data_IF_259181335834
#
_entry.id   IF_259181335834
#
_cell.length_a   1.000
_cell.length_b   1.000
_cell.length_c   1.000
_cell.angle_alpha   90.00
_cell.angle_beta   90.00
_cell.angle_gamma   90.00
#
_symmetry.space_group_name_H-M   'P 1'
#
loop_
_entity.id
_entity.type
_entity.pdbx_description
1 polymer ?
#
# COMPACT_ATOMS: atom_id res chain seq x y z
N UNK A 1 13.75 -20.58 6.57
CA UNK A 1 13.47 -19.87 5.96
C UNK A 1 13.76 -18.55 6.31
N UNK A 2 13.89 -17.23 5.45
CA UNK A 2 14.30 -15.69 6.19
C UNK A 2 12.60 -15.64 7.41
N UNK A 3 13.59 -14.76 8.23
CA UNK A 3 12.76 -14.60 9.68
C UNK A 3 12.42 -15.77 10.32
N UNK A 4 12.83 -16.91 10.27
CA UNK A 4 12.42 -17.83 10.75
C UNK A 4 11.31 -18.72 10.71
N UNK A 5 10.60 -18.44 9.36
CA UNK A 5 9.08 -18.91 9.43
C UNK A 5 9.49 -20.12 8.15
N UNK A 6 8.19 -20.89 8.08
CA UNK A 6 8.52 -22.40 8.13
C UNK A 6 7.23 -22.59 6.80
N UNK A 7 7.72 -23.83 6.09
CA UNK A 7 6.59 -23.58 4.14
C UNK A 7 5.13 -24.08 5.01
N UNK A 8 4.09 -23.30 4.15
CA UNK A 8 2.78 -23.22 4.80
C UNK A 8 2.38 -22.51 6.26
N UNK A 9 3.17 -21.92 6.95
CA UNK A 9 3.17 -20.78 7.81
C UNK A 9 2.19 -19.63 7.04
N UNK A 10 0.40 -19.70 8.44
CA UNK A 10 -0.17 -18.78 7.59
C UNK A 10 0.62 -17.23 8.41
N UNK A 11 0.84 -16.04 7.30
CA UNK A 11 1.18 -14.60 7.84
C UNK A 11 -0.26 -13.79 7.25
N UNK A 12 -0.22 -12.73 7.52
CA UNK A 12 -1.21 -11.47 7.88
C UNK A 12 -0.27 -10.24 6.72
N UNK A 13 -1.08 -10.44 5.36
CA UNK A 13 0.10 -9.10 4.59
C UNK A 13 -0.66 -7.77 5.50
N UNK A 14 0.59 -6.65 5.66
CA UNK A 14 0.72 -5.70 6.80
C UNK A 14 0.87 -4.73 5.69
N UNK A 15 1.11 -4.55 4.65
CA UNK A 15 1.02 -3.63 3.81
C UNK A 15 0.29 -2.81 2.72
N UNK A 16 0.35 -2.41 1.89
CA UNK A 16 -1.13 -1.50 0.85
C UNK A 16 -1.17 -2.40 0.30
N UNK A 17 -2.30 -2.66 -0.08
CA UNK A 17 -3.31 -3.70 -1.28
C UNK A 17 -2.47 -3.24 -2.27
N UNK A 18 -3.07 -4.05 -3.10
CA UNK A 18 -1.92 -4.28 -4.86
C UNK A 18 -2.94 -5.44 -5.47
N UNK A 19 -2.79 -4.85 -6.54
CA UNK A 19 -3.30 -5.25 -8.08
C UNK A 19 -2.41 -5.71 -8.93
N UNK A 20 -2.08 -6.50 -9.07
CA UNK A 20 -0.84 -7.15 -10.35
C UNK A 20 -1.73 -7.19 -11.52
N UNK A 21 -0.74 -6.89 -12.98
CA UNK A 21 -1.11 -7.01 -13.93
C UNK A 21 -1.54 -8.49 -14.25
N UNK A 22 -1.11 -9.42 -13.53
CA UNK A 22 -1.31 -10.60 -13.87
C UNK A 22 -3.00 -11.13 -13.20
N UNK A 23 -3.28 -10.55 -12.29
CA UNK A 23 -4.93 -10.55 -12.16
C UNK A 23 -4.94 -10.88 -10.77
N UNK A 24 -3.42 -11.17 -10.15
CA UNK A 24 -3.36 -11.49 -8.62
C UNK A 24 -3.73 -10.73 -7.63
N UNK A 25 -3.94 -10.25 -6.47
CA UNK A 25 -4.59 -9.41 -5.54
C UNK A 25 -3.92 -9.48 -4.10
N UNK A 26 -3.32 -8.86 -3.09
CA UNK A 26 -3.06 -9.19 -2.34
C UNK A 26 -3.97 -7.71 -0.95
N UNK A 27 -4.56 -8.02 -0.22
CA UNK A 27 -4.99 -7.21 0.45
C UNK A 27 -4.88 -6.85 1.92
N UNK A 28 -4.67 -5.41 2.34
CA UNK A 28 -4.03 -5.18 3.92
C UNK A 28 -5.09 -5.82 4.42
N UNK A 29 -4.14 -6.61 5.61
CA UNK A 29 -5.03 -7.81 6.69
C UNK A 29 -5.16 -9.15 5.66
N UNK A 30 -5.22 -9.41 4.98
CA UNK A 30 -5.41 -10.63 4.04
C UNK A 30 -4.30 -11.76 4.54
N UNK A 31 -4.71 -12.77 5.28
CA UNK A 31 -3.50 -13.85 5.14
C UNK A 31 -3.29 -14.47 4.03
N UNK A 32 -2.40 -14.94 4.33
CA UNK A 32 -1.93 -16.19 2.72
C UNK A 32 -0.96 -17.45 3.41
N UNK A 33 -0.20 -17.95 2.66
CA UNK A 33 0.62 -18.97 3.11
C UNK A 33 1.92 -18.95 2.49
N UNK A 34 2.94 -19.18 3.53
CA UNK A 34 4.41 -19.20 2.72
C UNK A 34 4.70 -20.20 2.32
N UNK A 35 4.72 -20.19 0.29
CA UNK A 35 5.37 -21.39 -0.26
C UNK A 35 6.66 -21.38 -0.64
N UNK A 36 7.22 -20.28 0.22
CA UNK A 36 8.78 -20.08 0.01
C UNK A 36 9.18 -18.80 0.15
N UNK A 37 11.27 -18.55 -0.10
CA UNK A 37 11.79 -17.53 0.05
C UNK A 37 11.29 -17.06 -1.19
N UNK A 38 11.47 -15.90 -1.01
CA UNK A 38 11.04 -14.48 -2.47
C UNK A 38 11.91 -14.70 -3.35
N UNK A 39 11.38 -14.85 -4.74
CA UNK A 39 12.33 -15.06 -5.94
C UNK A 39 12.78 -14.51 -6.57
N UNK A 40 11.79 -12.85 -6.47
CA UNK A 40 12.77 -11.23 -6.71
C UNK A 40 13.86 -11.10 -6.10
N UNK A 41 14.65 -10.47 -7.32
CA UNK A 41 16.25 -10.25 -6.57
C UNK A 41 16.29 -8.96 -5.58
N UNK A 42 15.26 -8.30 -5.92
CA UNK A 42 14.82 -6.66 -5.03
C UNK A 42 14.51 -7.25 -3.78
N UNK A 43 14.08 -9.00 -3.44
CA UNK A 43 13.31 -8.84 -2.48
C UNK A 43 14.54 -10.39 -1.53
N UNK A 44 15.25 -10.71 -2.29
CA UNK A 44 16.72 -12.24 -1.99
C UNK A 44 16.54 -12.08 -0.53
N UNK A 45 16.14 -13.24 0.11
CA UNK A 45 16.66 -13.14 1.96
C UNK A 45 16.08 -11.88 2.58
N UNK A 46 15.15 -11.22 2.17
CA UNK A 46 14.67 -10.48 2.94
C UNK A 46 13.16 -10.18 2.64
N UNK A 47 12.66 -11.43 1.92
CA UNK A 47 11.10 -11.65 1.80
C UNK A 47 10.50 -13.08 1.46
N UNK A 48 9.51 -13.24 1.18
CA UNK A 48 9.16 -14.17 1.30
C UNK A 48 8.01 -14.80 0.15
N UNK A 49 7.82 -15.55 -0.42
CA UNK A 49 6.89 -15.48 -1.29
C UNK A 49 5.25 -16.16 -0.79
N UNK A 50 4.43 -15.48 -0.69
CA UNK A 50 3.21 -15.55 -0.07
C UNK A 50 2.24 -15.67 -1.32
N UNK A 51 1.13 -16.94 -0.97
CA UNK A 51 -0.04 -17.42 -1.68
C UNK A 51 -1.03 -17.21 -0.79
N UNK A 52 -1.71 -16.06 -1.77
CA UNK A 52 -3.27 -15.59 -1.17
C UNK A 52 -4.14 -16.44 -1.65
N UNK A 53 -5.37 -16.60 -0.74
CA UNK A 53 -6.55 -16.85 -1.41
C UNK A 53 -7.01 -16.49 -2.80
N UNK A 54 -7.39 -16.92 -3.93
CA UNK A 54 -8.04 -16.58 -4.73
C UNK A 54 -6.89 -16.23 -6.23
N UNK A 55 -5.40 -16.06 -5.84
CA UNK A 55 -4.42 -15.61 -6.55
C UNK A 55 -3.67 -17.81 -6.75
N UNK A 56 -3.58 -16.80 -8.60
CA UNK A 56 -2.78 -18.04 -9.30
C UNK A 56 -1.21 -18.71 -8.91
N UNK A 57 -0.69 -17.35 -9.00
CA UNK A 57 1.05 -17.08 -8.44
C UNK A 57 1.15 -16.95 -6.65
N UNK A 58 2.33 -16.79 -6.50
CA UNK A 58 2.84 -16.43 -5.48
C UNK A 58 3.21 -15.08 -5.68
N UNK A 59 2.96 -14.51 -4.12
CA UNK A 59 3.46 -12.87 -4.22
C UNK A 59 4.62 -12.62 -3.66
N UNK A 60 5.87 -12.17 -3.90
CA UNK A 60 7.17 -11.67 -2.82
C UNK A 60 6.85 -10.46 -1.91
N UNK A 61 6.30 -11.22 -0.74
CA UNK A 61 6.28 -9.64 0.51
C UNK A 61 7.74 -9.84 1.01
N UNK A 62 7.63 -8.31 1.35
CA UNK A 62 9.13 -8.50 1.97
C UNK A 62 8.46 -8.51 3.96
N UNK A 63 9.63 -9.30 4.40
CA UNK A 63 9.60 -9.29 5.79
C UNK A 63 8.88 -8.53 7.07
N UNK A 64 9.09 -7.02 6.34
CA UNK A 64 8.65 -6.12 6.86
C UNK A 64 7.03 -5.50 7.01
N UNK A 65 6.46 -6.44 5.84
CA UNK A 65 5.16 -6.39 5.28
C UNK A 65 4.16 -7.35 5.36
N UNK A 66 5.04 -8.80 6.73
CA UNK A 66 4.25 -10.09 6.96
C UNK A 66 4.23 -9.78 8.40
N UNK A 67 3.03 -10.25 9.09
CA UNK A 67 2.58 -10.35 10.32
C UNK A 67 2.22 -11.71 10.58
N UNK A 68 2.41 -12.65 11.99
CA UNK A 68 1.62 -13.80 12.33
C UNK A 68 0.41 -13.21 12.95
N UNK A 69 0.12 -11.91 13.66
CA UNK A 69 -1.02 -11.38 14.00
C UNK A 69 -1.86 -10.71 12.56
N UNK A 70 -3.23 -10.65 12.51
CA UNK A 70 -3.91 -9.46 12.03
C UNK A 70 -3.21 -8.45 11.77
N UNK A 71 -3.11 -7.55 11.31
CA UNK A 71 -2.67 -5.84 11.48
C UNK A 71 -4.22 -5.42 12.31
N UNK A 72 -3.37 -4.21 13.42
CA UNK A 72 -4.13 -3.36 13.63
C UNK A 72 -5.22 -2.46 12.78
N UNK A 73 -6.36 -1.95 12.77
CA UNK A 73 -7.35 -0.69 11.71
C UNK A 73 -6.46 0.06 11.24
N UNK A 74 -6.38 0.65 10.20
CA UNK A 74 -5.90 1.64 9.65
C UNK A 74 -5.57 2.94 10.56
N UNK A 75 -4.82 3.61 10.10
CA UNK A 75 -4.50 4.48 11.14
C UNK A 75 -5.88 6.33 10.52
N UNK A 76 -6.35 6.80 11.57
CA UNK A 76 -7.60 8.09 11.57
C UNK A 76 -8.92 7.35 11.22
N UNK A 77 -9.06 5.97 11.58
CA UNK A 77 -10.17 5.28 12.16
C UNK A 77 -10.45 5.06 10.59
N UNK A 78 -9.55 5.25 9.25
CA UNK A 78 -10.48 4.45 7.62
C UNK A 78 -10.25 3.48 7.56
N UNK A 79 -11.01 2.99 6.58
CA UNK A 79 -11.16 1.78 6.30
C UNK A 79 -10.40 1.26 4.38
N UNK A 80 -10.21 0.56 4.46
CA UNK A 80 -9.69 -0.32 2.82
C UNK A 80 -10.98 0.27 1.98
N UNK A 81 -10.61 0.77 1.01
CA UNK A 81 -11.55 1.22 -0.48
C UNK A 81 -12.16 2.86 0.09
N UNK A 82 -11.86 3.48 1.42
CA UNK A 82 -12.15 4.62 1.56
C UNK A 82 -11.66 5.78 0.35
N UNK A 83 -12.76 7.17 -0.16
CA UNK A 83 -12.13 7.47 -0.97
C UNK A 83 -11.92 8.77 -0.42
N UNK A 84 -10.39 9.43 -0.45
CA UNK A 84 -9.71 10.46 0.16
C UNK A 84 -9.42 11.85 -1.11
N UNK A 85 -9.05 12.87 -0.73
CA UNK A 85 -9.01 13.72 -1.52
C UNK A 85 -7.60 14.36 -0.88
N UNK A 86 -6.31 14.09 -1.67
CA UNK A 86 -5.03 14.62 -0.94
C UNK A 86 -5.64 16.51 -1.23
N UNK A 87 -5.05 16.79 -0.02
CA UNK A 87 -4.69 18.29 0.09
C UNK A 87 -3.54 19.22 0.14
N UNK A 88 -2.61 17.87 0.27
CA UNK A 88 -1.11 18.33 0.43
C UNK A 88 -0.60 18.96 -1.10
N UNK A 89 0.73 19.49 -1.72
CA UNK A 89 1.28 20.13 -2.89
C UNK A 89 0.90 19.17 -3.64
N UNK A 90 1.02 19.18 -4.91
CA UNK A 90 0.72 18.14 -5.89
C UNK A 90 2.37 17.61 -6.27
N UNK A 91 2.80 16.32 -5.87
CA UNK A 91 3.62 15.77 -6.54
C UNK A 91 3.85 15.30 -7.52
N UNK A 92 5.10 14.68 -8.16
CA UNK A 92 5.36 13.81 -9.72
C UNK A 92 6.32 12.85 -8.76
N UNK A 93 6.47 11.56 -8.78
CA UNK A 93 7.96 10.62 -8.36
C UNK A 93 8.58 9.99 -9.75
N UNK A 94 9.48 10.07 -9.69
CA UNK A 94 10.72 9.62 -10.26
C UNK A 94 9.51 8.29 -10.99
N UNK A 95 8.87 7.26 -10.36
CA UNK A 95 8.26 5.98 -11.13
C UNK A 95 7.50 6.58 -12.37
N UNK A 96 7.33 7.68 -12.47
CA UNK A 96 5.97 8.02 -13.00
C UNK A 96 4.47 8.19 -12.55
N UNK A 97 4.23 8.00 -11.17
CA UNK A 97 3.06 7.97 -10.61
C UNK A 97 3.01 9.89 -10.24
N UNK A 98 1.46 10.55 -9.61
CA UNK A 98 1.62 11.59 -9.93
C UNK A 98 0.69 11.67 -8.53
N UNK A 99 0.36 12.64 -7.76
CA UNK A 99 -0.92 12.87 -7.25
C UNK A 99 -0.69 14.66 -7.15
N UNK A 100 -2.34 15.19 -7.49
CA UNK A 100 -2.83 16.60 -7.69
C UNK A 100 -3.76 17.29 -6.50
N UNK A 101 -3.13 18.37 -6.20
CA UNK A 101 -3.84 18.80 -4.60
C UNK A 101 -5.50 18.68 -5.07
N UNK A 102 -6.14 17.87 -4.48
CA UNK A 102 -7.89 17.72 -4.99
C UNK A 102 -7.95 16.43 -5.47
N UNK A 103 -6.78 16.12 -5.85
CA UNK A 103 -7.26 14.58 -6.43
C UNK A 103 -7.86 13.55 -5.44
N UNK A 104 -8.80 12.41 -5.96
CA UNK A 104 -9.29 11.55 -5.27
C UNK A 104 -8.43 10.66 -5.16
N UNK A 105 -8.30 9.66 -4.10
CA UNK A 105 -7.81 8.47 -4.54
C UNK A 105 -8.15 7.56 -3.25
N UNK A 106 -7.95 6.19 -3.22
CA UNK A 106 -8.69 4.98 -2.46
C UNK A 106 -7.94 4.76 -1.89
N UNK A 107 -8.08 4.45 -0.49
CA UNK A 107 -7.41 3.84 0.72
C UNK A 107 -7.10 2.52 0.30
N UNK A 108 -5.57 2.16 -0.09
CA UNK A 108 -5.33 0.94 -0.52
C UNK A 108 -4.90 0.10 1.20
N UNK A 109 -3.92 0.57 2.27
CA UNK A 109 -3.28 0.16 3.16
C UNK A 109 -2.87 1.48 4.31
N UNK A 110 -1.82 1.09 5.34
CA UNK A 110 -1.16 1.90 6.23
C UNK A 110 0.07 2.59 5.16
N UNK A 111 0.78 3.68 4.91
CA UNK A 111 1.34 3.97 4.82
C UNK A 111 2.74 2.84 4.88
N UNK A 112 3.54 2.82 4.37
CA UNK A 112 4.56 1.80 4.07
C UNK A 112 5.96 2.31 4.62
N UNK A 113 5.98 3.83 4.15
CA UNK A 113 7.57 4.20 4.38
C UNK A 113 7.56 4.73 6.00
N UNK A 114 8.50 4.37 6.31
CA UNK A 114 9.54 4.74 8.00
C UNK A 114 8.83 6.22 8.01
N UNK A 115 8.98 6.95 7.44
CA UNK A 115 8.90 8.48 8.02
C UNK A 115 6.97 8.62 8.05
N UNK A 116 6.33 8.15 7.14
CA UNK A 116 4.94 8.66 7.81
C UNK A 116 4.02 7.18 8.34
N UNK A 117 4.81 6.27 8.66
CA UNK A 117 4.27 4.68 9.60
C UNK A 117 3.54 5.19 11.04
N UNK A 118 2.29 4.82 10.46
CA UNK A 118 0.94 4.97 11.78
C UNK A 118 0.28 6.58 11.90
N UNK A 119 0.97 7.51 10.78
CA UNK A 119 0.45 8.74 10.70
C UNK A 119 0.20 8.64 9.46
N UNK A 120 0.20 8.05 8.33
CA UNK A 120 -0.61 8.09 6.69
C UNK A 120 -1.04 6.87 6.33
N UNK A 121 -1.90 6.96 4.98
CA UNK A 121 -2.24 5.84 4.33
C UNK A 121 -1.54 5.60 3.10
N UNK A 122 -1.52 4.67 2.61
CA UNK A 122 -1.04 4.31 1.46
C UNK A 122 -2.48 4.43 0.11
N UNK A 123 -2.22 5.30 -0.54
CA UNK A 123 -3.22 6.09 -1.49
C UNK A 123 -2.94 5.67 -2.49
N UNK A 124 -4.43 4.88 -3.13
CA UNK A 124 -4.11 4.35 -4.89
C UNK A 124 -4.77 5.35 -5.85
N UNK A 125 -3.87 6.29 -6.64
CA UNK A 125 -4.66 7.68 -7.34
C UNK A 125 -5.02 7.23 -8.86
N UNK A 126 -5.94 7.73 -9.17
CA UNK A 126 -5.97 6.86 -11.09
C UNK A 126 -4.97 7.77 -11.80
N UNK A 127 -4.25 6.55 -12.60
CA UNK A 127 -3.36 6.48 -13.09
C UNK A 127 -1.94 6.39 -13.06
N UNK A 128 -1.62 6.06 -11.70
CA UNK A 128 -0.59 5.15 -11.03
C UNK A 128 -0.64 4.05 -11.00
N UNK A 129 0.58 3.38 -10.72
CA UNK A 129 1.35 2.10 -11.06
C UNK A 129 1.56 1.99 -9.45
N UNK A 130 1.50 2.70 -8.84
CA UNK A 130 1.94 2.15 -7.45
C UNK A 130 0.71 3.18 -6.64
N UNK A 131 0.87 2.89 -5.00
CA UNK A 131 0.45 3.71 -4.33
C UNK A 131 0.92 4.44 -3.86
N UNK A 132 0.98 5.79 -3.24
CA UNK A 132 1.25 6.96 -2.68
C UNK A 132 1.09 6.37 -1.21
N UNK A 133 2.45 6.97 -0.34
CA UNK A 133 1.99 6.83 0.70
C UNK A 133 1.76 8.76 0.92
N UNK A 134 0.63 9.11 1.53
CA UNK A 134 0.11 10.22 2.37
C UNK A 134 0.02 10.35 3.55
N UNK A 135 0.24 11.70 4.12
CA UNK A 135 0.22 11.80 5.78
C UNK A 135 -1.55 12.00 5.90
N UNK A 136 -2.14 11.91 7.17
CA UNK A 136 -3.40 11.81 7.33
C UNK A 136 -3.72 13.69 7.64
N UNK A 137 -2.78 14.32 7.83
CA UNK A 137 -3.02 15.56 7.76
C UNK A 137 -3.02 16.42 6.69
N UNK A 138 -2.91 15.12 5.14
CA UNK A 138 -2.90 15.65 4.14
C UNK A 138 -3.98 15.33 3.39
N UNK A 139 -4.79 14.79 3.82
CA UNK A 139 -5.75 13.72 2.94
C UNK A 139 -7.11 14.17 3.92
N UNK A 140 -8.32 14.49 3.37
CA UNK A 140 -9.35 14.82 3.62
C UNK A 140 -10.76 13.86 3.00
N UNK A 141 -11.75 13.77 3.55
CA UNK A 141 -12.61 13.09 3.15
C UNK A 141 -13.83 14.03 2.33
N UNK A 142 -13.78 15.54 2.21
CA UNK A 142 -14.53 16.27 1.66
C UNK A 142 -13.35 16.55 0.77
N UNK A 143 -13.46 17.13 -0.79
CA UNK A 143 -13.05 17.93 -1.72
C UNK A 143 -12.31 19.36 -1.38
N UNK A 144 -10.92 19.64 -1.19
CA UNK A 144 -10.43 20.59 -0.59
C UNK A 144 -10.71 21.96 -1.46
N UNK A 145 -10.98 23.36 -1.20
CA UNK A 145 -11.10 24.44 -1.41
C UNK A 145 -9.80 24.31 -2.11
N UNK A 146 -9.74 24.75 -3.91
CA UNK A 146 -8.92 24.96 -5.21
C UNK A 146 -8.24 25.87 -4.54
N UNK A 147 -6.83 25.27 -4.62
CA UNK A 147 -5.69 26.45 -3.66
C UNK A 147 -5.96 27.97 -4.96
N UNK A 148 -5.96 28.81 -4.00
CA UNK A 148 -5.90 30.33 -4.14
C UNK A 148 -4.58 30.35 -4.97
N UNK A 149 -4.65 30.56 -6.69
CA UNK A 149 -3.44 30.08 -7.38
C UNK A 149 -3.34 29.66 -8.74
N UNK A 150 -4.88 30.81 -9.39
CA UNK A 150 -4.87 30.42 -11.27
C UNK A 150 -3.76 31.31 -11.17
N UNK A 151 -2.62 31.47 -11.31
CA UNK A 151 -1.68 32.44 -12.24
C UNK A 151 -1.55 31.75 -13.37
N UNK A 152 -2.43 31.57 -14.48
CA UNK A 152 -2.02 31.81 -15.83
C UNK A 152 -0.62 32.61 -16.28
N UNK A 153 0.13 31.54 -16.94
CA UNK A 153 1.38 31.74 -18.09
C UNK A 153 1.38 31.40 -19.33
#
# INVERSE_FOLDING_TARGET
MPGGHALGDTLFFTGSSQTFASGDQVEHGQSGEVVGPADSESCKGQGLGMRFPGNKGSIDCYLTQLSREPPPPLPGGHALGDTLFFTGSSQTFASGDQVEHGQSGEVVGPADSESCKGQGLGMRFPGNKGSIDCYLTQLSREPPPPLPGGHAL
#
